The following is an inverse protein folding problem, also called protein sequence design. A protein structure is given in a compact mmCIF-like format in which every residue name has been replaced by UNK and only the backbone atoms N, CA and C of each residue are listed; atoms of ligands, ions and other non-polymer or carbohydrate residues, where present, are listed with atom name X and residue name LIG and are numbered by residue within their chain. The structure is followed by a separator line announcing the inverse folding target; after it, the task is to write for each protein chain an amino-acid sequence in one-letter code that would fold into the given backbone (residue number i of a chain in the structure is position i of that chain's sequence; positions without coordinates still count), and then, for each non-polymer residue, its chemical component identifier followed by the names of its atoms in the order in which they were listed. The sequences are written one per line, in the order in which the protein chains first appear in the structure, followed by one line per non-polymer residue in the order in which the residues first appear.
data_IF_265653426561
#
_entry.id   IF_265653426561
#
_cell.length_a   1.000
_cell.length_b   1.000
_cell.length_c   1.000
_cell.angle_alpha   90.00
_cell.angle_beta   90.00
_cell.angle_gamma   90.00
#
_symmetry.space_group_name_H-M   'P 1'
#
loop_
_entity.id
_entity.type
_entity.pdbx_description
1 polymer ?
#
# COMPACT_ATOMS: atom_id res chain seq x y z
N UNK A 1 -5.62 -17.10 -6.98
CA UNK A 1 -5.11 -15.98 -6.93
C UNK A 1 -4.33 -15.42 -8.28
N UNK A 2 -4.10 -14.63 -8.85
CA UNK A 2 -3.35 -13.72 -9.54
C UNK A 2 -2.43 -13.94 -8.86
N UNK A 3 -1.37 -14.16 -10.26
CA UNK A 3 0.48 -14.37 -10.14
C UNK A 3 0.82 -13.20 -10.11
N UNK A 4 1.82 -13.19 -9.63
CA UNK A 4 2.50 -11.56 -9.27
C UNK A 4 3.25 -11.53 -10.55
N UNK A 5 3.91 -12.26 -11.33
CA UNK A 5 4.41 -11.63 -12.40
C UNK A 5 3.47 -10.77 -13.21
N UNK A 6 3.65 -9.38 -13.42
CA UNK A 6 2.48 -8.08 -14.02
C UNK A 6 1.51 -7.76 -13.14
N UNK A 7 1.71 -8.22 -12.20
CA UNK A 7 0.62 -7.81 -11.27
C UNK A 7 1.03 -5.95 -10.91
N UNK A 8 -0.17 -5.51 -11.08
CA UNK A 8 -0.04 -4.30 -10.78
C UNK A 8 -0.04 -3.81 -8.42
N UNK A 9 1.02 -3.49 -8.14
CA UNK A 9 0.67 -3.44 -6.74
C UNK A 9 0.66 -1.89 -6.31
N UNK A 10 -0.40 -1.04 -5.39
CA UNK A 10 -0.08 -0.20 -4.74
C UNK A 10 0.25 -0.74 -2.96
N UNK A 11 1.33 0.01 -2.65
CA UNK A 11 1.55 -0.14 -1.22
C UNK A 11 1.00 0.98 -0.35
N UNK A 12 0.31 0.91 0.35
CA UNK A 12 -0.21 2.43 1.23
C UNK A 12 0.57 2.09 2.58
N UNK A 13 1.16 3.05 2.96
CA UNK A 13 1.83 3.10 4.20
C UNK A 13 3.01 2.48 4.33
N UNK A 14 4.33 3.17 4.23
CA UNK A 14 5.63 2.61 4.55
C UNK A 14 6.25 3.26 5.48
N UNK A 15 5.93 3.54 6.75
CA UNK A 15 6.28 3.99 7.70
C UNK A 15 6.46 3.13 8.63
N UNK A 16 7.07 3.43 9.61
CA UNK A 16 7.41 2.13 10.72
C UNK A 16 6.50 2.12 11.60
N UNK A 17 5.46 3.33 11.83
CA UNK A 17 4.31 3.29 12.45
C UNK A 17 3.47 4.38 11.74
N UNK A 18 2.16 4.19 12.94
CA UNK A 18 1.26 4.99 12.24
C UNK A 18 1.65 6.92 12.42
N UNK A 19 1.28 7.56 11.39
CA UNK A 19 1.41 9.05 11.58
C UNK A 19 2.77 9.67 12.42
N UNK A 20 3.76 9.25 11.10
CA UNK A 20 5.27 9.49 11.50
C UNK A 20 5.85 9.41 10.07
N UNK A 21 6.71 10.03 10.13
CA UNK A 21 7.57 9.65 8.48
C UNK A 21 8.80 8.93 8.65
N UNK A 22 9.35 7.88 9.73
CA UNK A 22 10.32 7.53 9.86
C UNK A 22 10.07 6.10 9.05
N UNK A 23 10.59 5.51 8.13
CA UNK A 23 10.74 4.35 7.51
C UNK A 23 11.39 3.52 7.56
N UNK A 24 12.50 4.13 8.66
CA UNK A 24 13.38 2.64 9.04
C UNK A 24 13.14 1.67 9.66
N UNK A 25 13.71 0.42 9.57
CA UNK A 25 13.31 -0.53 9.74
C UNK A 25 11.23 -0.95 9.75
N UNK A 26 10.44 -0.33 8.22
CA UNK A 26 9.76 -0.95 8.30
C UNK A 26 9.14 -2.24 7.53
N UNK A 27 8.44 -2.98 8.33
CA UNK A 27 8.50 -4.47 7.27
C UNK A 27 8.06 -4.09 5.93
N UNK A 28 7.05 -3.19 5.54
CA UNK A 28 6.59 -2.28 4.46
C UNK A 28 7.56 -2.40 3.50
N UNK A 29 9.11 -1.61 3.28
CA UNK A 29 9.97 -2.17 2.67
C UNK A 29 10.76 -3.46 1.91
N UNK A 30 10.85 -4.68 2.93
CA UNK A 30 10.78 -6.20 2.86
C UNK A 30 9.50 -6.65 1.88
N UNK A 31 8.36 -5.86 2.10
CA UNK A 31 7.67 -6.00 0.79
C UNK A 31 7.28 -5.65 -0.37
N UNK A 32 7.86 -4.52 -0.41
CA UNK A 32 8.15 -3.95 -1.51
C UNK A 32 9.20 -4.91 -2.38
N UNK A 33 10.47 -4.44 -1.77
CA UNK A 33 11.26 -5.44 -2.31
C UNK A 33 11.18 -7.25 -2.95
N UNK A 34 10.66 -7.74 -1.64
CA UNK A 34 9.77 -8.98 -2.38
C UNK A 34 9.07 -9.02 -3.78
N UNK A 35 8.20 -8.51 -3.25
CA UNK A 35 6.85 -7.79 -4.86
C UNK A 35 8.19 -7.88 -5.85
N UNK A 36 8.98 -6.79 -5.79
CA UNK A 36 9.19 -6.13 -7.81
C UNK A 36 9.96 -7.68 -7.70
N UNK A 37 10.93 -8.33 -6.91
CA UNK A 37 11.69 -9.53 -6.94
C UNK A 37 11.21 -10.64 -7.83
N UNK A 38 9.61 -10.90 -7.29
CA UNK A 38 8.80 -11.23 -7.80
C UNK A 38 7.95 -10.87 -9.25
N UNK A 39 8.62 -9.81 -9.92
CA UNK A 39 8.34 -9.62 -11.17
C UNK A 39 6.90 -8.63 -11.32
N UNK A 40 6.28 -8.15 -9.85
CA UNK A 40 5.19 -7.27 -9.78
C UNK A 40 5.40 -5.98 -10.03
N UNK A 41 4.28 -5.09 -10.80
CA UNK A 41 4.71 -3.45 -10.78
C UNK A 41 4.20 -2.95 -9.38
N UNK A 42 5.36 -2.13 -8.94
CA UNK A 42 5.12 -2.22 -7.22
C UNK A 42 4.99 -0.59 -7.04
N UNK A 43 4.44 0.04 -6.83
CA UNK A 43 4.30 1.21 -6.53
C UNK A 43 4.07 1.60 -4.62
N UNK A 44 4.25 2.56 -4.29
CA UNK A 44 3.50 2.91 -3.11
C UNK A 44 3.06 4.51 -2.76
N UNK A 45 1.96 4.97 -1.96
CA UNK A 45 1.75 5.88 -1.59
C UNK A 45 2.30 6.11 0.29
N UNK A 46 2.42 7.26 0.62
CA UNK A 46 2.53 7.66 1.95
C UNK A 46 2.19 8.77 2.34
N UNK A 47 1.11 9.46 3.12
CA UNK A 47 1.32 10.85 2.98
C UNK A 47 2.30 11.76 4.10
N UNK A 48 2.99 10.92 4.39
CA UNK A 48 4.19 11.45 5.39
C UNK A 48 5.53 11.51 4.73
N UNK A 49 5.55 9.95 3.92
CA UNK A 49 6.87 9.79 3.85
C UNK A 49 6.88 9.76 1.27
N UNK A 50 7.29 10.80 0.84
CA UNK A 50 7.38 10.52 -0.56
C UNK A 50 8.15 9.87 -1.49
N UNK A 51 9.42 9.93 -0.73
CA UNK A 51 10.38 9.07 -1.12
C UNK A 51 11.53 8.02 0.45
N UNK A 52 12.13 7.24 0.04
CA UNK A 52 12.60 6.21 0.69
C UNK A 52 14.28 5.78 -0.07
N UNK A 53 15.09 5.50 0.49
CA UNK A 53 16.49 4.87 0.44
C UNK A 53 15.92 3.36 1.08
N UNK A 54 16.58 2.09 -0.08
CA UNK A 54 16.58 1.22 0.77
C UNK A 54 17.88 -0.05 0.17
N UNK A 55 18.41 -0.06 0.85
CA UNK A 55 19.80 -1.04 0.07
C UNK A 55 20.39 -0.08 -1.35
N UNK A 56 20.55 0.92 -0.91
CA UNK A 56 21.36 1.64 -1.81
C UNK A 56 20.22 2.33 -3.06
N UNK A 57 19.07 1.59 -3.17
CA UNK A 57 18.25 2.19 -4.49
C UNK A 57 16.93 2.81 -3.46
N UNK A 58 16.86 3.94 -4.55
CA UNK A 58 15.87 5.05 -4.16
C UNK A 58 14.66 5.09 -4.60
N UNK A 59 13.31 4.66 -4.07
CA UNK A 59 11.93 4.54 -4.26
C UNK A 59 11.28 6.07 -4.09
N UNK A 60 10.69 6.30 -5.33
CA UNK A 60 9.53 7.56 -5.37
C UNK A 60 8.20 6.79 -5.00
N UNK A 61 7.22 7.72 -3.94
CA UNK A 61 5.87 7.75 -4.02
C UNK A 61 5.14 8.17 -4.77
N UNK A 62 3.49 7.49 -4.76
CA UNK A 62 2.80 8.56 -5.45
C UNK A 62 2.83 9.87 -4.32
N UNK A 63 2.16 11.28 -5.01
CA UNK A 63 1.88 12.20 -4.89
C UNK A 63 0.64 12.54 -3.79
N UNK A 64 -0.29 11.52 -4.92
CA UNK A 64 -1.39 11.45 -4.09
C UNK A 64 -2.33 10.31 -4.74
N UNK A 65 -3.35 10.49 -3.98
CA UNK A 65 -4.25 9.42 -4.67
C UNK A 65 -5.65 9.18 -4.94
N UNK A 66 -5.96 8.86 -6.33
CA UNK A 66 -7.84 9.54 -6.52
C UNK A 66 -8.54 8.28 -6.82
N UNK A 67 -9.68 8.25 -6.85
CA UNK A 67 -10.93 7.00 -7.19
C UNK A 67 -10.05 6.05 -8.41
N UNK A 68 -9.58 7.02 -9.54
CA UNK A 68 -9.03 6.44 -10.79
C UNK A 68 -7.77 5.56 -10.61
N UNK A 69 -6.97 6.42 -9.59
CA UNK A 69 -5.85 5.67 -9.60
C UNK A 69 -6.05 4.59 -8.38
N UNK A 70 -6.53 4.23 -7.50
CA UNK A 70 -6.99 2.86 -7.19
C UNK A 70 -7.46 2.01 -7.78
N UNK A 71 -8.32 2.52 -8.69
CA UNK A 71 -9.00 1.42 -9.03
C UNK A 71 -8.10 0.62 -10.41
N UNK A 72 -6.87 1.29 -10.37
CA UNK A 72 -5.63 0.83 -11.86
C UNK A 72 -4.65 -0.38 -11.08
N UNK A 73 -4.68 -0.48 -9.97
CA UNK A 73 -4.32 -1.77 -9.35
C UNK A 73 -4.79 -2.61 -9.05
N UNK A 74 -4.29 -3.82 -9.16
CA UNK A 74 -4.67 -5.21 -9.28
C UNK A 74 -5.17 -5.48 -7.41
N UNK A 75 -4.18 -5.23 -6.96
CA UNK A 75 -4.29 -5.34 -5.13
C UNK A 75 -3.41 -3.96 -4.81
N UNK A 76 -4.55 -3.58 -3.71
CA UNK A 76 -3.78 -2.49 -2.80
C UNK A 76 -3.67 -2.88 -1.56
N UNK A 77 -2.23 -2.90 -0.80
CA UNK A 77 -2.09 -3.21 0.12
C UNK A 77 -1.63 -2.66 1.47
N UNK A 78 -1.90 -2.23 2.49
CA UNK A 78 -2.23 -1.53 3.67
C UNK A 78 -1.26 -2.07 4.37
N UNK A 79 -0.12 -1.67 4.58
CA UNK A 79 0.79 -2.21 5.55
C UNK A 79 1.72 -0.60 6.86
N UNK A 80 0.64 0.51 6.60
CA UNK A 80 0.87 1.37 7.91
C UNK A 80 -0.38 2.35 8.15
N UNK A 81 -1.08 2.34 9.46
CA UNK A 81 -2.29 2.65 9.87
C UNK A 81 -2.74 4.03 9.94
N UNK A 82 -1.78 4.94 9.07
CA UNK A 82 -2.06 6.27 8.99
C UNK A 82 -3.55 6.82 9.20
N UNK A 83 -4.01 8.03 9.83
CA UNK A 83 -4.74 8.51 9.78
C UNK A 83 -5.00 9.44 8.73
N UNK A 84 -4.55 10.07 8.43
CA UNK A 84 -5.23 11.11 7.13
C UNK A 84 -5.09 10.44 6.28
N UNK A 85 -5.55 9.10 5.97
CA UNK A 85 -5.65 8.11 4.97
C UNK A 85 -6.98 7.78 4.64
N UNK A 86 -7.83 8.72 3.30
CA UNK A 86 -9.28 8.04 3.07
C UNK A 86 -9.13 6.70 2.80
N UNK A 87 -9.80 5.36 4.08
CA UNK A 87 -9.83 4.29 3.67
C UNK A 87 -11.29 3.67 2.69
N UNK A 88 -11.94 4.75 2.67
CA UNK A 88 -13.74 4.73 2.60
C UNK A 88 -13.50 4.91 0.79
N UNK A 89 -12.50 5.75 0.24
CA UNK A 89 -12.21 5.92 -0.85
C UNK A 89 -11.91 4.38 -1.39
N UNK A 90 -10.58 4.31 -0.59
CA UNK A 90 -9.84 2.91 -1.39
C UNK A 90 -10.51 2.10 -1.47
N UNK A 91 -12.19 1.41 -0.03
CA UNK A 91 -11.93 0.50 -0.05
C UNK A 91 -13.72 0.22 -1.71
N UNK A 92 -14.19 1.38 -1.39
CA UNK A 92 -14.72 2.03 -2.74
C UNK A 92 -14.52 2.20 -4.66
N UNK A 93 -13.26 1.89 -4.34
CA UNK A 93 -12.34 1.80 -5.45
C UNK A 93 -11.76 0.92 -6.16
N UNK A 94 -10.82 0.28 -4.97
CA UNK A 94 -9.65 -0.95 -5.28
C UNK A 94 -10.66 -2.09 -5.70
N UNK A 95 -9.59 -2.98 -6.31
CA UNK A 95 -10.06 -4.36 -6.83
C UNK A 95 -10.24 -5.42 -6.29
N UNK A 96 -9.08 -5.20 -5.46
CA UNK A 96 -8.66 -6.16 -4.03
C UNK A 96 -7.77 -5.26 -2.90
N UNK A 97 -8.10 -5.73 -1.77
CA UNK A 97 -7.52 -4.83 -0.62
C UNK A 97 -7.12 -5.82 0.24
N UNK A 98 -5.92 -5.62 0.84
CA UNK A 98 -5.32 -6.85 1.80
C UNK A 98 -4.86 -5.75 2.93
N UNK A 99 -5.43 -5.96 3.86
CA UNK A 99 -5.77 -4.90 5.27
C UNK A 99 -4.48 -5.76 6.16
N UNK A 100 -3.30 -5.06 6.34
CA UNK A 100 -2.61 -5.90 7.42
C UNK A 100 -2.31 -5.45 8.78
N UNK A 101 -3.20 -4.13 8.96
CA UNK A 101 -3.06 -3.14 10.20
C UNK A 101 -5.12 -2.83 10.74
N UNK A 102 -5.56 -3.96 9.99
CA UNK A 102 -7.19 -3.96 10.51
C UNK A 102 -8.01 -2.34 10.08
N UNK A 103 -7.46 -1.62 9.23
CA UNK A 103 -7.97 0.21 9.70
C UNK A 103 -8.97 -0.08 8.98
N UNK A 104 -9.61 -1.07 8.06
CA UNK A 104 -10.90 -1.40 7.70
C UNK A 104 -11.72 -1.70 8.51
N UNK A 105 -11.62 -1.93 9.75
CA UNK A 105 -12.35 -3.11 10.38
C UNK A 105 -14.01 -2.09 10.67
N UNK A 106 -14.49 -1.06 10.65
CA UNK A 106 -15.63 -0.17 10.51
C UNK A 106 -15.76 0.19 9.71
N UNK A 107 -15.59 -0.56 8.31
CA UNK A 107 -16.15 -0.64 6.87
C UNK A 107 -16.93 -1.67 6.70
N UNK A 108 -18.08 -1.33 6.19
CA UNK A 108 -19.01 -2.19 6.05
C UNK A 108 -19.45 -3.27 4.57
N UNK A 109 -18.68 -2.61 4.03
CA UNK A 109 -18.83 -3.70 2.63
C UNK A 109 -17.10 -4.00 2.93
N UNK A 110 -17.41 -5.53 3.22
CA UNK A 110 -15.82 -6.23 2.95
C UNK A 110 -15.67 -7.01 1.77
N UNK A 111 -16.35 -6.85 0.78
CA UNK A 111 -16.22 -7.77 -0.33
C UNK A 111 -14.89 -7.74 -0.75
N UNK A 112 -13.77 -6.76 -1.29
CA UNK A 112 -12.76 -6.64 -1.84
C UNK A 112 -12.15 -6.97 -0.53
N UNK A 113 -11.79 -7.01 0.82
CA UNK A 113 -11.39 -6.58 2.03
C UNK A 113 -10.68 -7.84 2.76
N UNK A 114 -9.22 -8.40 2.46
CA UNK A 114 -8.84 -8.96 3.32
C UNK A 114 -7.86 -8.56 4.85
N UNK A 115 -8.04 -9.68 5.70
CA UNK A 115 -7.58 -8.88 7.02
C UNK A 115 -6.23 -9.85 6.93
N UNK A 116 -4.91 -9.71 7.52
CA UNK A 116 -4.12 -10.24 7.82
C UNK A 116 -4.50 -11.47 9.33
#
# INVERSE_FOLDING_TARGET
GKAMNGAKVLVVGVAYKQDIDDYRESPALRVIEVLKREMANVEFYDPWISEYKYKGEKYQGLKDITPEVIASYDLVMITAAHTNVDYDMIQKNAVAIFDTKNVMKNIENRENIEVL
#
